data_IF_575078125956
#
_entry.id   IF_575078125956
#
_cell.length_a   1.000
_cell.length_b   1.000
_cell.length_c   1.000
_cell.angle_alpha   90.00
_cell.angle_beta   90.00
_cell.angle_gamma   90.00
#
_symmetry.space_group_name_H-M   'P 1'
#
loop_
_entity.id
_entity.type
_entity.pdbx_description
1 polymer ?
#
# COMPACT_ATOMS: atom_id res chain seq x y z
N UNK A 1 -24.13 59.19 33.05
CA UNK A 1 -23.71 58.19 31.80
C UNK A 1 -22.67 57.16 31.98
N UNK A 2 -23.20 56.19 32.15
CA UNK A 2 -22.55 54.65 32.53
C UNK A 2 -22.12 54.19 31.35
N UNK A 3 -20.57 54.11 30.97
CA UNK A 3 -20.34 53.05 29.95
C UNK A 3 -20.01 51.75 30.19
N UNK A 4 -21.02 50.81 29.55
CA UNK A 4 -20.71 49.22 29.59
C UNK A 4 -19.42 48.68 28.23
N UNK A 5 -18.26 48.14 29.04
CA UNK A 5 -17.56 47.87 28.48
C UNK A 5 -17.68 46.07 28.69
N UNK A 6 -17.61 45.78 27.05
CA UNK A 6 -18.23 44.46 26.36
C UNK A 6 -16.91 44.34 26.32
N UNK A 7 -16.44 42.91 27.22
CA UNK A 7 -15.15 42.37 27.05
C UNK A 7 -15.47 40.83 25.78
N UNK A 8 -14.90 41.19 24.80
CA UNK A 8 -15.25 39.77 24.22
C UNK A 8 -14.25 39.09 24.19
N UNK A 9 -14.81 37.91 24.90
CA UNK A 9 -13.58 36.04 25.45
C UNK A 9 -13.57 36.00 24.34
N UNK A 10 -12.18 35.66 23.13
CA UNK A 10 -11.99 34.98 22.24
C UNK A 10 -11.79 33.62 22.48
N UNK A 11 -12.60 33.07 22.58
CA UNK A 11 -12.06 31.28 23.21
C UNK A 11 -11.39 30.57 21.73
N UNK A 12 -10.55 30.40 22.07
CA UNK A 12 -8.98 29.87 21.19
C UNK A 12 -9.13 28.55 20.97
N UNK A 13 -10.23 27.90 20.56
CA UNK A 13 -10.26 26.39 20.16
C UNK A 13 -8.71 25.99 19.51
N UNK A 14 -7.58 25.24 20.58
CA UNK A 14 -6.74 24.64 20.00
C UNK A 14 -7.30 23.35 19.79
N UNK A 15 -7.14 22.89 18.28
CA UNK A 15 -7.99 21.17 17.63
C UNK A 15 -6.58 20.66 18.45
N UNK A 16 -6.80 20.05 19.30
CA UNK A 16 -5.65 18.79 19.17
C UNK A 16 -5.74 17.85 18.18
N UNK A 17 -5.02 17.82 17.21
CA UNK A 17 -4.90 16.46 16.56
C UNK A 17 -4.47 15.57 17.42
N UNK A 18 -4.99 14.44 17.49
CA UNK A 18 -4.06 13.01 18.36
C UNK A 18 -3.18 13.14 16.89
N UNK A 19 -1.79 12.96 17.51
CA UNK A 19 -0.95 12.21 16.34
C UNK A 19 -1.24 10.99 16.97
N UNK A 20 -1.34 10.27 15.83
CA UNK A 20 -1.45 8.75 15.79
C UNK A 20 -0.10 8.38 15.50
N UNK A 21 0.28 7.85 17.60
CA UNK A 21 1.31 7.27 17.56
C UNK A 21 1.61 6.15 16.63
N UNK A 22 2.75 6.21 15.61
CA UNK A 22 3.12 5.24 14.45
C UNK A 22 4.08 4.27 15.58
N UNK A 23 3.32 3.06 15.63
CA UNK A 23 3.63 1.96 16.11
C UNK A 23 5.19 1.70 15.76
N UNK A 24 6.59 1.83 16.51
CA UNK A 24 7.47 1.63 15.94
C UNK A 24 7.94 -0.28 16.73
N UNK A 25 8.41 -0.47 15.78
CA UNK A 25 8.57 -2.09 16.26
C UNK A 25 10.34 -2.20 16.82
N UNK A 26 9.88 -2.73 18.15
CA UNK A 26 10.99 -2.81 19.56
C UNK A 26 11.87 -4.06 18.83
N UNK A 27 11.85 -5.14 17.89
CA UNK A 27 12.36 -6.00 17.55
C UNK A 27 13.30 -5.78 16.50
N UNK A 28 12.60 -4.98 15.41
CA UNK A 28 13.82 -4.38 14.26
C UNK A 28 13.03 -2.93 13.65
N UNK A 29 14.35 -2.27 13.57
CA UNK A 29 14.43 -1.26 13.18
C UNK A 29 15.19 -0.67 12.23
N UNK A 30 14.73 -0.67 10.66
CA UNK A 30 15.85 -0.43 9.84
C UNK A 30 16.10 1.11 9.96
N UNK A 31 15.82 1.83 10.03
CA UNK A 31 16.44 3.38 10.00
C UNK A 31 17.03 4.24 11.79
N UNK A 32 18.16 4.03 11.66
CA UNK A 32 18.97 4.38 13.08
C UNK A 32 19.14 5.76 13.21
N UNK A 33 18.16 6.58 12.05
CA UNK A 33 18.11 8.08 12.92
C UNK A 33 19.30 9.10 12.86
N UNK A 34 20.32 8.80 12.03
CA UNK A 34 21.72 9.48 11.87
C UNK A 34 22.02 9.88 10.27
N UNK A 35 20.94 8.76 9.63
CA UNK A 35 21.00 9.47 8.17
C UNK A 35 21.57 7.74 7.61
N UNK A 36 21.70 6.99 8.57
CA UNK A 36 22.02 5.13 8.06
C UNK A 36 20.83 4.59 8.29
N UNK A 37 20.89 3.51 7.43
CA UNK A 37 20.03 2.15 7.69
C UNK A 37 20.84 0.94 7.22
N UNK A 38 20.17 -0.05 8.11
CA UNK A 38 20.38 -1.28 7.70
C UNK A 38 19.41 -2.16 7.28
N UNK A 39 19.87 -3.23 6.89
CA UNK A 39 18.86 -4.15 5.91
C UNK A 39 18.74 -5.32 6.40
N UNK A 40 17.45 -5.97 6.44
CA UNK A 40 16.59 -5.68 5.39
C UNK A 40 15.75 -4.21 6.20
N UNK A 41 15.28 -3.24 5.14
CA UNK A 41 14.35 -2.41 5.57
C UNK A 41 13.32 -2.59 5.71
N UNK A 42 12.67 -3.70 5.54
CA UNK A 42 11.55 -4.41 5.56
C UNK A 42 11.49 -5.66 6.39
N UNK A 43 11.64 -6.09 7.79
CA UNK A 43 11.89 -6.94 8.95
C UNK A 43 10.55 -7.92 8.14
N UNK A 44 9.76 -8.03 7.03
CA UNK A 44 8.88 -9.29 6.64
C UNK A 44 8.71 -9.92 5.24
N UNK A 45 8.08 -10.69 4.94
CA UNK A 45 8.18 -11.25 3.82
C UNK A 45 7.60 -10.66 2.69
N UNK A 46 8.00 -9.92 1.45
CA UNK A 46 7.89 -9.41 0.49
C UNK A 46 8.34 -9.68 -0.63
N UNK A 47 7.98 -10.69 -1.24
CA UNK A 47 8.64 -11.45 -2.11
C UNK A 47 8.25 -10.79 -3.27
N UNK A 48 9.35 -10.87 -4.05
CA UNK A 48 9.28 -10.24 -5.81
C UNK A 48 9.17 -8.24 -5.97
N UNK A 49 9.35 -7.83 -4.56
CA UNK A 49 8.95 -6.25 -4.53
C UNK A 49 9.10 -5.30 -6.12
N UNK A 50 7.96 -4.57 -6.08
CA UNK A 50 8.39 -4.16 -7.33
C UNK A 50 7.85 -1.96 -6.76
N UNK A 51 8.44 -1.18 -6.88
CA UNK A 51 8.37 0.17 -6.29
C UNK A 51 8.26 0.99 -7.45
N UNK A 52 7.31 1.93 -7.34
CA UNK A 52 7.29 3.15 -8.24
C UNK A 52 7.14 4.58 -7.87
N UNK A 53 8.10 5.49 -8.11
CA UNK A 53 7.81 6.71 -7.86
C UNK A 53 6.99 7.89 -7.87
N UNK A 54 6.58 8.85 -7.51
CA UNK A 54 5.49 9.44 -7.44
C UNK A 54 5.95 10.99 -6.87
N UNK A 55 6.55 11.94 -7.54
CA UNK A 55 6.97 12.90 -6.80
C UNK A 55 7.77 12.65 -6.23
N UNK A 56 7.59 13.16 -4.93
CA UNK A 56 8.46 12.15 -3.30
C UNK A 56 8.06 11.62 -2.90
N UNK A 57 7.19 10.51 -3.36
CA UNK A 57 6.83 9.27 -2.83
C UNK A 57 7.01 8.52 -3.64
N UNK A 58 7.10 7.04 -2.82
CA UNK A 58 7.50 5.72 -2.99
C UNK A 58 6.45 5.31 -2.85
N UNK A 59 5.98 3.73 -3.32
CA UNK A 59 4.62 2.72 -3.67
C UNK A 59 5.25 1.36 -3.71
N UNK A 60 5.35 0.96 -2.76
CA UNK A 60 5.95 -0.84 -3.37
C UNK A 60 4.69 -1.57 -3.46
N UNK A 61 4.24 -2.53 -3.93
CA UNK A 61 3.68 -3.90 -3.95
C UNK A 61 4.63 -5.41 -3.72
N UNK A 62 4.22 -5.99 -3.50
CA UNK A 62 4.31 -7.54 -3.45
C UNK A 62 3.81 -8.81 -3.99
N UNK A 63 4.04 -10.25 -4.11
CA UNK A 63 3.81 -11.06 -4.31
C UNK A 63 2.85 -11.23 -3.35
N UNK A 64 1.80 -11.82 -2.80
CA UNK A 64 0.81 -12.17 -2.28
C UNK A 64 0.29 -13.66 -2.29
N UNK A 65 0.37 -14.69 -3.25
CA UNK A 65 -0.41 -15.72 -3.75
C UNK A 65 -1.46 -15.19 -3.51
N UNK A 66 -2.09 -16.85 -2.79
CA UNK A 66 -3.53 -16.31 -2.39
C UNK A 66 -4.32 -16.16 -1.12
N UNK A 67 -3.14 -15.13 -0.74
CA UNK A 67 -3.62 -14.44 0.28
C UNK A 67 -4.56 -13.05 -0.28
N UNK A 68 -5.59 -12.98 0.90
CA UNK A 68 -6.28 -12.12 0.90
C UNK A 68 -6.45 -11.32 2.67
N UNK A 69 -6.32 -9.85 2.57
CA UNK A 69 -6.41 -9.04 1.30
C UNK A 69 -5.10 -9.42 0.22
N UNK A 70 -4.97 -9.18 -0.95
CA UNK A 70 -3.72 -9.67 -1.53
C UNK A 70 -2.98 -7.89 -2.79
N UNK A 71 -2.06 -8.13 -2.92
CA UNK A 71 -1.38 -6.77 -3.54
C UNK A 71 -1.13 -5.82 -1.98
N UNK A 72 -0.22 -5.68 -1.53
CA UNK A 72 -0.33 -4.52 -0.29
C UNK A 72 0.61 -3.60 -1.49
N UNK A 73 -0.01 -2.45 -0.93
CA UNK A 73 0.30 -1.03 -0.98
C UNK A 73 1.20 -0.40 0.05
N UNK A 74 2.57 -0.52 -0.24
CA UNK A 74 3.18 0.48 1.23
C UNK A 74 3.89 1.60 0.30
N UNK A 75 3.70 2.88 1.32
CA UNK A 75 4.30 4.04 0.93
C UNK A 75 5.24 4.28 1.70
N UNK A 76 6.46 4.98 1.32
CA UNK A 76 7.50 5.66 1.93
C UNK A 76 7.96 6.87 0.91
N UNK A 77 8.75 7.56 1.85
CA UNK A 77 9.45 9.21 1.15
C UNK A 77 10.67 8.78 1.21
N UNK A 78 11.06 8.02 1.64
CA UNK A 78 12.74 7.68 1.94
C UNK A 78 12.85 6.29 1.60
N UNK A 79 12.44 5.53 1.24
CA UNK A 79 12.79 4.14 0.87
C UNK A 79 13.14 3.33 1.87
N UNK A 80 13.20 3.83 3.37
CA UNK A 80 13.88 3.03 4.49
C UNK A 80 12.31 2.96 5.35
N UNK A 81 11.56 4.02 5.73
CA UNK A 81 10.51 3.78 6.62
C UNK A 81 9.15 3.42 5.89
N UNK A 82 8.87 2.81 5.78
CA UNK A 82 7.19 1.80 4.77
C UNK A 82 6.00 1.90 5.76
N UNK A 83 4.96 2.07 5.14
CA UNK A 83 3.88 1.80 5.69
C UNK A 83 2.82 0.79 4.97
N UNK A 84 1.94 -0.01 5.35
CA UNK A 84 1.07 -0.99 4.75
C UNK A 84 -0.08 0.33 4.46
N UNK A 85 -0.31 1.06 3.28
CA UNK A 85 -1.36 2.05 3.64
C UNK A 85 -3.03 1.40 2.81
N UNK A 86 -2.52 0.18 2.17
CA UNK A 86 -3.74 -0.05 1.08
C UNK A 86 -3.51 -1.75 1.33
N UNK A 87 -4.25 -2.42 0.29
CA UNK A 87 -4.64 -3.60 -0.25
C UNK A 87 -5.14 -3.37 -1.75
N UNK A 88 -4.90 -3.68 -2.95
CA UNK A 88 -4.78 -3.67 -4.23
C UNK A 88 -6.29 -4.74 -4.59
N UNK A 89 -6.25 -6.18 -3.98
CA UNK A 89 -7.37 -6.94 -4.32
C UNK A 89 -7.51 -7.47 -2.84
N UNK A 90 -9.25 -7.06 -2.58
CA UNK A 90 -10.01 -7.54 -1.46
C UNK A 90 -10.11 -9.11 -1.35
N UNK A 91 -9.76 -9.27 -3.14
CA UNK A 91 -10.31 -11.08 -3.11
C UNK A 91 -9.28 -11.48 -4.56
N UNK A 92 -8.74 -12.51 -4.39
CA UNK A 92 -7.97 -13.11 -5.39
C UNK A 92 -9.18 -13.63 -6.17
N UNK A 93 -9.08 -13.26 -7.58
CA UNK A 93 -10.23 -13.90 -8.79
C UNK A 93 -9.59 -14.90 -9.79
N UNK A 94 -10.40 -15.85 -10.19
CA UNK A 94 -11.63 -16.18 -9.40
C UNK A 94 -12.05 -16.46 -8.66
N UNK A 95 -12.80 -15.99 -7.70
CA UNK A 95 -13.10 -16.13 -6.42
C UNK A 95 -13.78 -17.34 -5.84
N UNK A 96 -14.05 -18.35 -7.60
CA UNK A 96 -14.95 -19.74 -6.78
C UNK A 96 -13.76 -21.03 -6.81
N UNK A 97 -12.63 -20.10 -7.94
CA UNK A 97 -11.30 -20.82 -7.28
C UNK A 97 -10.25 -20.91 -6.21
N UNK A 98 -10.11 -19.41 -5.75
CA UNK A 98 -9.50 -19.17 -4.84
C UNK A 98 -10.31 -18.98 -3.27
N UNK A 99 -11.51 -19.65 -3.57
CA UNK A 99 -12.05 -19.75 -2.10
C UNK A 99 -11.69 -20.46 -1.10
N UNK A 100 -11.06 -21.34 -1.62
CA UNK A 100 -9.48 -22.87 -1.31
C UNK A 100 -8.76 -22.48 -1.41
N UNK A 101 -7.80 -23.07 -0.13
CA UNK A 101 -6.49 -22.68 -0.31
C UNK A 101 -5.62 -23.36 -1.10
N UNK A 102 -5.19 -22.62 -1.71
CA UNK A 102 -4.25 -23.25 -3.63
C UNK A 102 -2.62 -22.23 -3.24
N UNK A 103 -1.80 -23.00 -2.04
CA UNK A 103 -0.87 -22.78 -1.92
C UNK A 103 -0.05 -22.43 -3.27
N UNK A 104 1.05 -21.33 -2.89
CA UNK A 104 1.83 -20.69 -4.28
C UNK A 104 1.29 -20.54 -5.20
N UNK A 105 -0.22 -20.47 -5.57
CA UNK A 105 -0.86 -19.97 -6.71
C UNK A 105 -1.22 -18.85 -5.97
N UNK A 106 -2.15 -17.96 -7.42
CA UNK A 106 -2.36 -16.64 -7.43
C UNK A 106 -1.40 -15.38 -7.83
N UNK A 107 -1.59 -14.13 -6.61
CA UNK A 107 -0.47 -13.60 -7.12
C UNK A 107 1.28 -13.59 -7.29
N UNK A 108 1.81 -13.52 -8.24
CA UNK A 108 2.91 -13.55 -8.51
C UNK A 108 3.72 -12.77 -9.19
N UNK A 109 4.88 -12.12 -8.88
CA UNK A 109 5.69 -10.67 -9.08
C UNK A 109 5.19 -9.81 -9.79
N UNK A 110 4.45 -8.59 -8.96
CA UNK A 110 3.60 -8.01 -9.18
C UNK A 110 4.42 -6.51 -9.96
N UNK A 111 4.03 -5.87 -10.93
CA UNK A 111 4.75 -4.99 -11.20
C UNK A 111 3.74 -3.33 -11.29
N UNK A 112 4.34 -1.95 -10.68
CA UNK A 112 3.73 -1.17 -10.17
C UNK A 112 4.06 0.11 -11.07
N UNK A 113 3.42 0.44 -11.85
CA UNK A 113 3.85 1.91 -12.63
C UNK A 113 2.41 2.92 -12.20
N UNK A 114 3.33 4.11 -12.56
CA UNK A 114 2.03 5.73 -12.80
C UNK A 114 2.68 6.14 -13.83
N UNK A 115 1.36 6.52 -14.60
CA UNK A 115 1.52 7.15 -15.71
C UNK A 115 -0.09 8.29 -15.74
N UNK A 116 0.19 9.41 -16.20
CA UNK A 116 -1.13 10.24 -15.91
C UNK A 116 -2.20 10.29 -15.64
N UNK A 117 -1.33 10.26 -14.53
CA UNK A 117 -2.65 10.37 -12.97
C UNK A 117 -2.88 8.69 -12.41
N UNK A 118 -2.54 7.94 -12.86
CA UNK A 118 -3.13 6.91 -12.64
C UNK A 118 -2.05 5.82 -11.91
N UNK A 119 -2.25 4.79 -11.58
CA UNK A 119 -1.57 3.91 -10.66
C UNK A 119 -2.15 2.15 -11.57
N UNK A 120 -1.11 1.29 -12.09
CA UNK A 120 -1.27 0.14 -12.55
C UNK A 120 -0.18 -0.47 -11.83
N UNK A 121 -1.43 -2.27 -11.91
CA UNK A 121 -0.36 -3.14 -11.06
C UNK A 121 -0.99 -4.53 -12.33
N UNK A 122 0.28 -4.71 -12.62
CA UNK A 122 0.44 -6.32 -13.39
C UNK A 122 0.35 -7.46 -12.89
N UNK A 123 -0.01 -8.33 -12.23
CA UNK A 123 0.62 -9.54 -11.94
C UNK A 123 0.75 -10.69 -12.99
N UNK A 124 1.55 -11.68 -12.77
CA UNK A 124 1.07 -13.03 -13.23
C UNK A 124 0.13 -14.31 -12.19
N UNK A 125 -0.69 -14.75 -12.72
CA UNK A 125 -1.41 -15.59 -12.29
C UNK A 125 -0.87 -17.60 -13.23
N UNK A 126 0.06 -18.07 -11.80
CA UNK A 126 -0.01 -18.98 -13.16
C UNK A 126 -0.72 -20.09 -13.28
N UNK A 127 -2.50 -19.81 -12.91
CA UNK A 127 -3.29 -20.72 -13.77
C UNK A 127 -4.01 -20.27 -14.43
N UNK A 128 -4.04 -18.58 -14.45
CA UNK A 128 -4.77 -18.04 -15.46
C UNK A 128 -4.51 -16.96 -16.18
N UNK A 129 -2.91 -16.57 -15.98
CA UNK A 129 -2.97 -15.57 -16.88
C UNK A 129 -2.19 -14.32 -16.58
N UNK A 130 -2.13 -12.84 -16.92
CA UNK A 130 -1.82 -11.64 -16.95
C UNK A 130 -2.89 -11.06 -16.79
N UNK A 131 -3.17 -10.64 -14.99
CA UNK A 131 -3.99 -9.91 -14.79
C UNK A 131 -3.76 -8.14 -14.37
N UNK A 132 -4.86 -7.45 -14.34
CA UNK A 132 -4.20 -5.96 -13.98
C UNK A 132 -5.56 -4.89 -13.35
N UNK A 133 -5.15 -4.21 -12.32
CA UNK A 133 -5.87 -3.64 -11.13
C UNK A 133 -5.23 -2.48 -11.61
N UNK A 134 -6.34 -1.07 -11.44
CA UNK A 134 -5.86 0.34 -11.30
C UNK A 134 -6.82 1.02 -10.67
N UNK A 135 -6.07 2.33 -10.36
CA UNK A 135 -6.25 3.41 -9.38
C UNK A 135 -6.11 4.92 -9.69
N UNK A 136 -6.66 5.70 -9.58
CA UNK A 136 -5.88 6.83 -9.24
C UNK A 136 -5.29 7.45 -7.99
N UNK A 137 -6.23 7.03 -6.87
CA UNK A 137 -5.88 7.24 -5.43
C UNK A 137 -5.03 5.89 -5.06
N UNK A 138 -3.78 5.52 -4.60
CA UNK A 138 -3.53 4.17 -4.19
C UNK A 138 -3.94 3.78 -2.62
N UNK A 139 -4.19 4.96 -1.95
CA UNK A 139 -4.77 4.92 -0.50
C UNK A 139 -6.86 4.37 -0.60
N UNK A 140 -7.17 4.81 -1.75
CA UNK A 140 -8.80 4.52 -1.94
C UNK A 140 -8.90 3.32 -2.58
N UNK A 141 -10.09 3.37 -3.71
CA UNK A 141 -10.79 1.85 -4.07
C UNK A 141 -9.83 1.88 -5.02
N UNK A 142 -9.55 0.25 -5.49
CA UNK A 142 -8.43 -0.33 -7.00
C UNK A 142 -10.31 -0.78 -7.69
N UNK A 143 -9.53 -0.61 -9.14
CA UNK A 143 -10.67 -1.02 -9.95
C UNK A 143 -10.62 -2.72 -9.57
N UNK A 144 -11.34 -3.34 -10.17
CA UNK A 144 -11.41 -4.97 -10.27
C UNK A 144 -10.50 -5.48 -10.86
N UNK A 145 -10.20 -6.56 -11.23
CA UNK A 145 -9.25 -6.95 -11.97
C UNK A 145 -9.78 -7.36 -13.41
N UNK A 146 -8.36 -7.04 -13.96
CA UNK A 146 -8.77 -7.61 -15.38
C UNK A 146 -8.29 -8.64 -15.76
N UNK A 147 -8.18 -9.52 -16.41
CA UNK A 147 -7.34 -10.58 -16.85
C UNK A 147 -7.10 -9.57 -18.53
N UNK A 148 -6.09 -9.51 -18.70
CA UNK A 148 -5.26 -8.91 -19.88
C UNK A 148 -4.90 -9.77 -20.70
N UNK A 149 -4.41 -11.15 -20.40
CA UNK A 149 -3.73 -11.66 -21.03
C UNK A 149 -4.50 -13.61 -20.36
N UNK A 150 -4.67 -14.24 -21.08
CA UNK A 150 -4.80 -15.64 -20.83
C UNK A 150 -4.04 -16.57 -21.15
N UNK A 151 -3.32 -17.34 -20.14
CA UNK A 151 -2.21 -17.73 -19.98
C UNK A 151 -2.27 -19.33 -18.82
N UNK A 152 -1.52 -20.47 -19.06
CA UNK A 152 -1.17 -21.13 -17.79
C UNK A 152 0.04 -21.61 -18.33
N UNK A 153 0.78 -21.74 -17.09
CA UNK A 153 2.40 -22.18 -16.99
C UNK A 153 2.11 -23.91 -17.33
N UNK A 154 2.69 -24.52 -17.88
CA UNK A 154 2.72 -26.03 -18.11
C UNK A 154 4.05 -26.86 -17.21
#
# INVERSE_FOLDING_TARGET
>A
MKGLFFILSLSVCSLFHPAMAQYRSEVWVSDEGNGMYRNPVLHADYSDPDVCAVGEDYFLTASSFNCTPGLPILHSKDLVNWKIVNYALKKVEPVEYYNEARHGKGVWAPSIRFHEGVFYIYWGDPDFGIFMVKTRDPYGEWDKPVLVKAGKDD
#
